data_IF_369538947457
#
_entry.id   IF_369538947457
#
_cell.length_a   1.000
_cell.length_b   1.000
_cell.length_c   1.000
_cell.angle_alpha   90.00
_cell.angle_beta   90.00
_cell.angle_gamma   90.00
#
_symmetry.space_group_name_H-M   'P 1'
#
loop_
_entity.id
_entity.type
_entity.pdbx_description
1 polymer ?
#
# COMPACT_ATOMS: atom_id res chain seq x y z
N UNK A 1 24.12 -38.18 -82.95
CA UNK A 1 24.74 -38.65 -81.29
C UNK A 1 23.56 -37.27 -80.68
N UNK A 2 22.31 -38.05 -80.40
CA UNK A 2 21.40 -37.74 -79.59
C UNK A 2 20.70 -36.39 -78.99
N UNK A 3 19.16 -36.27 -79.26
CA UNK A 3 18.76 -35.33 -79.47
C UNK A 3 18.39 -35.19 -77.65
N UNK A 4 17.61 -33.68 -77.46
CA UNK A 4 17.58 -33.89 -76.29
C UNK A 4 16.21 -32.87 -76.20
N UNK A 5 14.88 -33.66 -76.53
CA UNK A 5 13.80 -32.70 -76.51
C UNK A 5 13.71 -32.11 -75.34
N UNK A 6 13.38 -30.55 -74.85
CA UNK A 6 13.08 -29.81 -73.76
C UNK A 6 11.37 -30.60 -73.18
N UNK A 7 10.95 -31.13 -72.65
CA UNK A 7 9.67 -31.34 -72.28
C UNK A 7 9.13 -30.70 -71.61
N UNK A 8 7.99 -29.81 -72.09
CA UNK A 8 7.00 -28.81 -71.07
C UNK A 8 6.65 -29.67 -70.57
N UNK A 9 6.03 -30.02 -69.29
CA UNK A 9 4.97 -30.69 -68.23
C UNK A 9 4.08 -29.34 -67.84
N UNK A 10 3.02 -29.22 -68.58
CA UNK A 10 2.17 -28.52 -67.88
C UNK A 10 0.87 -29.21 -66.95
N UNK A 11 1.56 -28.91 -65.82
CA UNK A 11 0.57 -28.96 -64.61
C UNK A 11 -0.61 -28.11 -64.74
N UNK A 12 -1.76 -28.84 -64.73
CA UNK A 12 -2.91 -27.98 -64.40
C UNK A 12 -2.97 -27.99 -63.25
N UNK A 13 -3.38 -26.75 -62.36
CA UNK A 13 -3.42 -26.73 -61.05
C UNK A 13 -5.04 -26.27 -61.53
N UNK A 14 -5.64 -27.42 -60.69
CA UNK A 14 -6.97 -28.08 -60.32
C UNK A 14 -7.47 -26.98 -58.70
N UNK A 15 -7.90 -25.58 -59.02
CA UNK A 15 -8.53 -24.76 -58.18
C UNK A 15 -9.88 -25.09 -57.28
N UNK A 16 -9.70 -26.06 -56.35
CA UNK A 16 -10.41 -26.52 -55.80
C UNK A 16 -11.17 -25.72 -54.61
N UNK A 17 -12.22 -24.71 -55.59
CA UNK A 17 -12.69 -23.81 -54.05
C UNK A 17 -13.21 -24.28 -53.23
N UNK A 18 -12.77 -24.01 -51.71
CA UNK A 18 -13.17 -24.38 -50.33
C UNK A 18 -15.01 -23.57 -50.21
N UNK A 19 -15.64 -24.68 -50.31
CA UNK A 19 -17.21 -23.64 -50.20
C UNK A 19 -16.90 -23.24 -48.35
N UNK A 20 -16.89 -22.16 -48.30
CA UNK A 20 -17.14 -21.96 -46.86
C UNK A 20 -17.96 -21.89 -46.24
N UNK A 21 -17.87 -22.43 -45.33
CA UNK A 21 -18.87 -22.86 -44.33
C UNK A 21 -19.24 -21.61 -43.66
N UNK A 22 -20.78 -21.29 -44.31
CA UNK A 22 -20.99 -20.03 -43.89
C UNK A 22 -20.98 -20.14 -42.12
N UNK A 23 -20.57 -18.99 -41.30
CA UNK A 23 -20.51 -19.60 -40.14
C UNK A 23 -22.11 -18.58 -39.70
N UNK A 24 -23.11 -19.39 -38.75
CA UNK A 24 -24.26 -19.09 -38.84
C UNK A 24 -24.41 -18.12 -37.55
N UNK A 25 -24.41 -16.73 -38.24
CA UNK A 25 -24.14 -15.12 -37.43
C UNK A 25 -26.01 -15.11 -36.58
N UNK A 26 -25.97 -15.52 -35.51
CA UNK A 26 -27.20 -15.42 -34.70
C UNK A 26 -26.60 -13.83 -33.97
N UNK A 27 -27.76 -12.91 -34.16
CA UNK A 27 -28.03 -12.02 -33.62
C UNK A 27 -28.29 -12.36 -31.82
N UNK A 28 -27.97 -11.00 -31.20
CA UNK A 28 -28.54 -10.92 -29.71
C UNK A 28 -29.74 -10.31 -29.66
N UNK A 29 -30.37 -11.04 -28.76
CA UNK A 29 -32.19 -10.31 -29.01
C UNK A 29 -31.96 -9.06 -27.83
N UNK A 30 -33.39 -8.47 -28.07
CA UNK A 30 -33.54 -7.30 -27.06
C UNK A 30 -33.56 -7.80 -25.50
N UNK A 31 -34.32 -9.16 -25.31
CA UNK A 31 -34.36 -9.74 -23.94
C UNK A 31 -32.72 -9.72 -23.38
N UNK A 32 -32.00 -10.51 -24.23
CA UNK A 32 -30.68 -11.00 -23.77
C UNK A 32 -29.94 -9.32 -23.46
N UNK A 33 -30.20 -8.51 -23.93
CA UNK A 33 -29.34 -7.34 -23.63
C UNK A 33 -29.98 -6.58 -22.40
N UNK A 34 -31.09 -6.66 -22.58
CA UNK A 34 -31.53 -6.05 -21.10
C UNK A 34 -31.64 -7.44 -20.34
N UNK A 35 -31.58 -8.50 -20.33
CA UNK A 35 -30.82 -9.11 -18.89
C UNK A 35 -29.39 -9.16 -18.55
N UNK A 36 -28.73 -8.35 -19.74
CA UNK A 36 -27.46 -7.94 -19.99
C UNK A 36 -26.96 -7.12 -18.67
N UNK A 37 -27.78 -6.25 -18.94
CA UNK A 37 -27.88 -4.70 -18.16
C UNK A 37 -28.10 -4.73 -16.87
N UNK A 38 -29.49 -5.65 -16.44
CA UNK A 38 -29.78 -5.96 -14.79
C UNK A 38 -28.78 -6.18 -14.69
N UNK A 39 -28.01 -7.55 -14.95
CA UNK A 39 -26.90 -8.56 -13.98
C UNK A 39 -25.66 -7.44 -14.28
N UNK A 40 -25.54 -6.25 -14.73
CA UNK A 40 -24.05 -5.72 -14.79
C UNK A 40 -24.68 -4.18 -13.74
N UNK A 41 -25.96 -4.41 -13.65
CA UNK A 41 -26.43 -3.06 -12.93
C UNK A 41 -26.38 -3.62 -11.44
N UNK A 42 -26.64 -5.18 -11.32
CA UNK A 42 -26.77 -5.98 -9.57
C UNK A 42 -25.05 -6.33 -9.70
N UNK A 43 -24.16 -6.18 -10.03
CA UNK A 43 -23.15 -6.49 -9.76
C UNK A 43 -22.60 -4.81 -9.82
N UNK A 44 -22.63 -3.52 -10.76
CA UNK A 44 -21.89 -2.26 -9.91
C UNK A 44 -22.94 -2.00 -9.07
N UNK A 45 -23.53 -2.00 -8.79
CA UNK A 45 -24.55 -1.85 -7.49
C UNK A 45 -23.38 -1.94 -6.19
N UNK A 46 -23.31 -3.69 -5.99
CA UNK A 46 -22.59 -4.28 -4.99
C UNK A 46 -21.07 -4.55 -4.78
N UNK A 47 -20.64 -4.13 -6.51
CA UNK A 47 -18.78 -4.24 -6.06
C UNK A 47 -18.64 -3.12 -5.94
N UNK A 48 -19.02 -1.56 -6.29
CA UNK A 48 -18.54 -0.52 -5.83
C UNK A 48 -18.31 0.29 -4.84
N UNK A 49 -19.32 -0.02 -3.46
CA UNK A 49 -19.66 -0.19 -2.00
C UNK A 49 -18.58 -0.37 -1.59
N UNK A 50 -17.81 -1.70 -1.80
CA UNK A 50 -16.78 -2.87 -1.19
C UNK A 50 -15.23 -2.22 -1.65
N UNK A 51 -15.38 -1.10 -3.22
CA UNK A 51 -14.16 -0.96 -3.36
C UNK A 51 -13.83 0.56 -2.58
N UNK A 52 -14.76 1.31 -1.68
CA UNK A 52 -14.67 2.64 -1.07
C UNK A 52 -14.17 1.96 0.54
N UNK A 53 -14.55 1.40 0.91
CA UNK A 53 -13.94 0.14 2.38
C UNK A 53 -13.35 0.02 2.33
N UNK A 54 -12.61 -0.85 1.73
CA UNK A 54 -10.92 -0.72 1.89
C UNK A 54 -10.33 0.26 2.08
N UNK A 55 -10.60 1.62 1.30
CA UNK A 55 -9.81 2.70 1.22
C UNK A 55 -9.71 3.78 2.79
N UNK A 56 -11.25 3.59 2.58
CA UNK A 56 -11.36 4.17 4.18
C UNK A 56 -11.11 3.58 5.48
N UNK A 57 -10.64 2.36 5.57
CA UNK A 57 -10.49 1.44 6.44
C UNK A 57 -8.47 1.75 6.56
N UNK A 58 -8.44 1.69 5.99
CA UNK A 58 -6.49 1.83 5.83
C UNK A 58 -6.58 3.36 5.97
N UNK A 59 -7.24 4.49 5.62
CA UNK A 59 -7.05 5.94 6.10
C UNK A 59 -7.06 6.02 7.82
N UNK A 60 -8.18 5.49 8.40
CA UNK A 60 -8.15 4.77 9.76
C UNK A 60 -7.31 4.07 10.40
N UNK A 61 -6.63 3.73 9.43
CA UNK A 61 -5.57 2.38 10.37
C UNK A 61 -4.33 3.64 10.51
N UNK A 62 -4.04 4.42 9.48
CA UNK A 62 -2.64 4.89 9.37
C UNK A 62 -2.68 6.43 10.25
N UNK A 63 -4.13 7.23 10.72
CA UNK A 63 -4.38 7.67 11.60
C UNK A 63 -4.04 7.46 12.86
N UNK A 64 -4.33 6.18 13.41
CA UNK A 64 -4.16 5.52 14.50
C UNK A 64 -3.16 5.07 14.59
N UNK A 65 -2.70 4.41 14.17
CA UNK A 65 -0.95 4.30 14.12
C UNK A 65 0.03 5.66 14.18
N UNK A 66 -0.53 7.14 13.42
CA UNK A 66 0.03 7.96 13.84
C UNK A 66 0.13 8.31 15.55
N UNK A 67 -1.40 8.64 16.08
CA UNK A 67 -1.41 8.63 17.32
C UNK A 67 -1.21 8.17 18.08
N UNK A 68 -1.09 6.30 18.03
CA UNK A 68 0.04 5.52 18.87
C UNK A 68 1.62 6.14 18.70
N UNK A 69 2.02 6.29 17.68
CA UNK A 69 3.31 6.96 17.95
C UNK A 69 3.32 8.38 18.51
N UNK A 70 2.77 8.69 18.64
CA UNK A 70 2.85 10.51 19.30
C UNK A 70 2.45 10.06 20.57
N UNK A 71 1.58 9.32 21.22
CA UNK A 71 1.43 8.83 22.40
C UNK A 71 2.90 8.47 22.80
N UNK A 72 3.58 7.48 22.18
CA UNK A 72 4.80 6.36 23.12
C UNK A 72 5.71 7.64 23.01
N UNK A 73 5.92 8.42 22.06
CA UNK A 73 6.98 9.19 21.78
C UNK A 73 6.43 10.53 23.21
N UNK A 74 5.53 10.52 23.88
CA UNK A 74 4.99 11.59 24.99
C UNK A 74 5.72 10.86 26.16
N UNK A 75 4.82 9.37 26.18
CA UNK A 75 5.48 8.29 26.98
C UNK A 75 6.93 8.41 27.14
N UNK A 76 7.57 8.20 26.65
CA UNK A 76 9.67 8.02 26.35
C UNK A 76 9.70 9.32 26.94
N UNK A 77 9.46 10.85 26.77
CA UNK A 77 9.40 11.93 26.85
C UNK A 77 9.13 12.19 28.64
N UNK A 78 8.16 12.06 28.98
CA UNK A 78 7.33 11.84 30.51
C UNK A 78 8.14 10.79 31.27
N UNK A 79 8.28 9.35 30.71
CA UNK A 79 9.56 8.86 31.52
C UNK A 79 10.93 8.80 31.81
N UNK A 80 11.53 9.79 30.98
CA UNK A 80 12.56 10.43 30.57
C UNK A 80 12.49 11.36 31.75
N UNK A 81 11.37 12.38 32.25
CA UNK A 81 11.05 13.50 33.33
C UNK A 81 11.23 12.63 34.45
N UNK A 82 10.39 11.86 34.86
CA UNK A 82 9.62 11.08 35.78
C UNK A 82 11.10 9.91 36.46
N UNK A 83 11.57 9.41 35.77
CA UNK A 83 12.62 8.61 36.05
C UNK A 83 14.53 9.25 36.11
N UNK A 84 14.73 10.52 35.64
CA UNK A 84 15.58 11.61 35.28
C UNK A 84 16.42 10.59 34.77
N UNK A 85 16.29 9.74 33.62
CA UNK A 85 17.24 9.27 32.84
C UNK A 85 16.56 9.02 31.88
N UNK A 86 17.63 8.90 30.41
CA UNK A 86 17.46 9.71 29.40
C UNK A 86 16.56 8.35 28.42
N UNK A 87 15.78 8.24 27.91
CA UNK A 87 14.76 7.92 27.33
C UNK A 87 14.69 7.83 25.44
N UNK A 88 15.11 6.72 25.09
CA UNK A 88 15.24 6.68 23.26
C UNK A 88 14.10 6.35 22.77
N UNK A 89 13.66 7.00 21.70
CA UNK A 89 12.59 5.68 20.56
C UNK A 89 13.28 5.60 19.36
N UNK A 90 13.43 4.36 18.64
CA UNK A 90 14.12 4.31 18.02
C UNK A 90 13.23 3.63 16.65
N UNK A 91 12.94 4.41 15.45
CA UNK A 91 12.09 4.09 14.29
C UNK A 91 13.10 3.51 13.16
N UNK A 92 12.81 2.45 12.68
CA UNK A 92 13.17 1.73 11.61
C UNK A 92 12.43 1.46 10.31
N UNK A 93 12.67 2.49 8.74
CA UNK A 93 12.04 2.41 7.51
C UNK A 93 11.74 1.18 7.38
N UNK A 94 10.33 0.70 6.57
CA UNK A 94 9.77 -1.07 6.61
C UNK A 94 9.41 -1.62 7.95
N UNK A 95 9.53 -0.94 8.78
CA UNK A 95 9.44 -2.27 9.89
C UNK A 95 7.92 -1.27 10.63
N UNK A 96 7.25 -2.15 10.87
CA UNK A 96 5.88 -1.72 11.63
C UNK A 96 6.17 -2.18 12.81
N UNK A 97 7.41 -2.26 13.91
CA UNK A 97 7.84 -2.56 15.32
C UNK A 97 8.86 -1.38 15.18
N UNK A 98 8.63 -0.41 16.40
CA UNK A 98 9.77 0.53 17.30
C UNK A 98 10.62 0.07 18.16
N UNK A 99 11.18 0.90 18.86
CA UNK A 99 12.06 0.50 19.90
C UNK A 99 11.96 1.73 21.01
N UNK A 100 12.34 1.28 22.61
CA UNK A 100 12.52 1.87 23.42
C UNK A 100 13.66 1.52 23.90
N UNK A 101 14.61 2.42 24.73
CA UNK A 101 15.85 2.11 25.09
C UNK A 101 15.89 3.13 25.98
N UNK A 102 16.20 3.10 27.23
CA UNK A 102 16.42 1.67 28.08
C UNK A 102 15.38 1.11 28.16
N UNK A 103 15.61 -0.74 27.19
CA UNK A 103 14.43 -1.20 27.78
C UNK A 103 14.01 -1.85 28.70
N UNK A 104 12.75 -1.90 29.39
CA UNK A 104 11.82 -2.79 30.52
C UNK A 104 11.19 -2.81 30.64
N UNK A 105 10.82 -4.49 31.38
CA UNK A 105 9.62 -5.21 31.19
C UNK A 105 8.49 -4.29 31.12
N UNK A 106 8.03 -3.09 31.34
CA UNK A 106 6.69 -2.53 31.37
C UNK A 106 6.61 -2.06 30.03
N UNK A 107 7.57 -1.76 29.11
CA UNK A 107 7.98 -1.21 27.75
C UNK A 107 8.12 -2.17 26.88
N UNK A 108 7.39 -2.75 26.56
CA UNK A 108 7.04 -3.40 25.23
C UNK A 108 7.53 -2.60 24.04
N UNK A 109 8.21 -3.34 22.71
CA UNK A 109 8.55 -2.56 21.83
C UNK A 109 6.85 -2.20 21.36
N UNK A 110 6.46 -0.97 20.50
CA UNK A 110 5.49 -0.23 20.01
C UNK A 110 4.91 -1.37 18.45
N UNK A 111 4.29 -1.86 18.77
CA UNK A 111 3.39 -2.22 17.13
C UNK A 111 2.81 -1.47 16.05
N UNK A 112 2.92 -1.48 14.99
CA UNK A 112 1.77 -0.64 14.75
C UNK A 112 0.45 -1.22 13.91
N UNK A 113 -0.48 -0.93 13.96
CA UNK A 113 -1.87 -2.05 13.94
C UNK A 113 -1.84 -1.96 12.14
N UNK A 114 -2.68 -2.83 11.22
CA UNK A 114 -2.45 -3.24 10.02
C UNK A 114 -1.23 -3.08 9.23
N UNK A 115 -1.30 -3.21 7.82
CA UNK A 115 -0.34 -3.03 6.91
C UNK A 115 0.45 -1.67 6.98
N UNK A 116 0.62 -0.78 8.16
CA UNK A 116 1.33 0.28 8.52
C UNK A 116 3.06 0.22 9.04
N UNK A 117 3.24 0.69 7.94
CA UNK A 117 4.94 0.70 8.15
C UNK A 117 5.43 2.03 8.41
N UNK A 118 6.83 2.07 9.27
CA UNK A 118 7.51 3.34 8.89
C UNK A 118 8.20 3.51 7.88
N UNK A 119 8.09 4.78 7.19
CA UNK A 119 8.72 5.10 6.09
C UNK A 119 9.85 5.32 6.01
N UNK A 120 10.40 6.66 7.20
CA UNK A 120 12.24 6.90 7.26
C UNK A 120 12.39 6.06 8.71
N UNK A 121 13.98 6.29 8.87
CA UNK A 121 14.42 5.88 9.89
C UNK A 121 14.45 6.95 10.56
N UNK A 122 13.95 7.06 11.87
CA UNK A 122 14.47 8.30 12.87
C UNK A 122 14.47 7.91 13.91
N UNK A 123 15.45 8.61 15.39
CA UNK A 123 15.74 8.39 16.35
C UNK A 123 15.32 10.05 17.18
N UNK A 124 14.65 9.90 18.49
CA UNK A 124 14.88 10.62 19.21
C UNK A 124 15.04 10.14 20.71
N UNK A 125 15.51 11.02 21.18
CA UNK A 125 16.09 10.81 22.67
C UNK A 125 16.12 12.02 23.68
N UNK A 126 14.96 11.98 24.77
CA UNK A 126 14.58 12.83 25.49
C UNK A 126 15.98 12.79 27.00
N UNK A 127 15.48 13.81 26.97
CA UNK A 127 16.79 13.97 28.44
C UNK A 127 15.90 14.08 29.65
N UNK A 128 16.51 14.35 30.56
CA UNK A 128 15.65 14.34 32.22
C UNK A 128 14.62 15.70 32.23
N UNK A 129 15.16 16.62 31.65
CA UNK A 129 13.56 17.75 31.48
C UNK A 129 13.31 18.20 30.67
N UNK A 130 12.98 16.31 29.68
CA UNK A 130 11.91 16.94 28.79
C UNK A 130 12.30 16.88 26.95
N UNK A 131 13.87 17.53 26.85
CA UNK A 131 14.18 18.25 25.87
C UNK A 131 14.61 17.12 24.90
N UNK A 132 14.38 17.05 23.51
CA UNK A 132 14.69 16.08 22.59
C UNK A 132 16.32 16.61 22.17
N UNK A 133 17.39 16.09 23.12
CA UNK A 133 18.68 15.88 22.72
C UNK A 133 19.18 15.43 21.45
N UNK A 134 18.47 14.60 21.20
CA UNK A 134 18.72 13.90 19.70
C UNK A 134 16.94 14.06 19.29
N UNK A 135 17.06 13.93 17.94
CA UNK A 135 16.11 14.01 16.88
C UNK A 135 15.13 15.56 17.06
N UNK A 136 15.07 16.02 17.98
CA UNK A 136 14.74 17.27 18.01
C UNK A 136 14.61 18.40 16.57
N UNK A 137 13.53 18.05 16.43
CA UNK A 137 13.09 19.41 14.97
C UNK A 137 12.89 18.26 14.04
N UNK A 138 12.78 17.15 14.29
CA UNK A 138 12.72 16.07 12.87
C UNK A 138 11.74 15.24 12.91
N UNK A 139 11.03 13.97 12.39
CA UNK A 139 10.35 13.56 12.64
C UNK A 139 9.96 11.78 12.03
N UNK A 140 8.77 11.51 12.10
CA UNK A 140 8.77 9.91 11.69
C UNK A 140 7.70 10.24 10.81
N UNK A 141 7.61 9.42 9.68
CA UNK A 141 6.23 9.31 8.54
C UNK A 141 5.84 7.62 9.10
N UNK A 142 4.25 7.86 9.05
CA UNK A 142 3.88 5.93 8.82
C UNK A 142 3.36 6.44 7.62
N UNK A 143 3.16 5.19 6.52
CA UNK A 143 2.45 4.68 5.67
C UNK A 143 1.57 3.12 5.45
N UNK A 144 0.65 3.34 4.97
CA UNK A 144 0.05 1.95 4.64
C UNK A 144 -0.09 1.60 2.87
N UNK A 145 1.10 2.71 2.27
CA UNK A 145 1.14 2.01 1.08
C UNK A 145 0.36 3.65 0.24
N UNK A 146 -0.33 3.62 0.79
CA UNK A 146 -1.49 4.95 0.07
C UNK A 146 -1.84 6.34 0.44
N UNK A 147 -1.70 6.02 1.97
CA UNK A 147 -1.65 7.22 2.91
C UNK A 147 -1.08 7.32 3.79
N UNK A 148 -0.40 8.20 4.12
CA UNK A 148 0.92 8.75 5.23
C UNK A 148 0.48 9.82 5.80
N UNK A 149 1.18 9.50 7.47
CA UNK A 149 0.96 10.36 8.43
C UNK A 149 2.46 10.75 8.71
N UNK A 150 2.20 12.28 9.16
CA UNK A 150 3.90 12.56 9.38
C UNK A 150 3.59 12.95 11.04
N UNK A 151 4.78 12.45 12.31
CA UNK A 151 4.89 13.09 13.21
C UNK A 151 6.16 14.21 13.76
N UNK A 152 5.88 15.27 13.67
CA UNK A 152 7.42 16.29 14.33
C UNK A 152 6.95 16.87 15.25
N UNK A 153 8.27 16.38 16.15
CA UNK A 153 8.85 16.90 17.53
C UNK A 153 9.67 18.47 17.06
N UNK A 154 9.16 19.12 17.88
CA UNK A 154 9.68 20.62 17.73
C UNK A 154 11.15 20.71 18.49
N UNK A 155 11.96 21.50 18.28
CA UNK A 155 13.42 21.19 18.85
C UNK A 155 12.99 21.99 20.35
N UNK A 156 13.67 21.40 21.28
CA UNK A 156 14.11 22.20 22.23
C UNK A 156 13.05 21.61 23.55
N UNK A 157 12.05 21.72 22.93
CA UNK A 157 10.35 21.21 23.69
C UNK A 157 10.12 19.62 23.76
N UNK A 158 10.33 19.48 22.65
CA UNK A 158 9.81 17.88 22.44
C UNK A 158 8.39 17.75 21.98
N UNK A 159 7.50 18.48 22.34
CA UNK A 159 6.38 18.81 21.88
C UNK A 159 5.87 18.31 20.26
N UNK A 160 5.27 17.15 20.48
CA UNK A 160 4.84 15.98 19.32
C UNK A 160 3.23 16.44 18.69
N UNK A 161 3.58 17.01 17.15
CA UNK A 161 2.29 17.50 16.28
C UNK A 161 2.14 16.24 14.89
N UNK A 162 0.79 16.02 14.42
CA UNK A 162 0.36 14.78 13.72
C UNK A 162 -0.07 15.91 12.68
N UNK A 163 0.48 15.63 11.62
CA UNK A 163 0.21 16.30 10.08
C UNK A 163 -0.30 15.09 9.13
#
# INVERSE_FOLDING_TARGET
MRNSECRTRNKKLKFRVQKSKSRNSKGITLIELILVLVIVGIISATVIPRLNITLSTSRSSVEGAAYMIASDIRYAQEFAMANRVSKTVTFTAGSSVYTFTPSDNMDPSGQLPSEATISNNFTVTFNSLGEPITGGGGSVTVSDGINTKTISIVEYTGKVNIS
#
